data_IF_531371864673
#
_entry.id   IF_531371864673
#
_cell.length_a   1.000
_cell.length_b   1.000
_cell.length_c   1.000
_cell.angle_alpha   90.00
_cell.angle_beta   90.00
_cell.angle_gamma   90.00
#
_symmetry.space_group_name_H-M   'P 1'
#
loop_
_entity.id
_entity.type
_entity.pdbx_description
1 polymer ?
#
# COMPACT_ATOMS: atom_id res chain seq x y z
N UNK A 1 43.56 -10.24 35.82
CA UNK A 1 43.56 -8.81 34.70
C UNK A 1 44.54 -8.37 34.28
N UNK A 2 45.27 -8.35 33.54
CA UNK A 2 46.21 -7.21 33.28
C UNK A 2 45.27 -5.87 32.25
N UNK A 3 45.77 -5.12 32.90
CA UNK A 3 44.71 -3.80 32.62
C UNK A 3 45.12 -3.27 30.52
N UNK A 4 46.03 -4.42 30.34
CA UNK A 4 46.56 -4.22 28.99
C UNK A 4 45.15 -5.82 28.14
N UNK A 5 44.58 -6.29 28.60
CA UNK A 5 44.05 -7.30 28.49
C UNK A 5 42.61 -6.73 28.12
N UNK A 6 41.92 -6.20 29.47
CA UNK A 6 40.92 -5.28 29.52
C UNK A 6 40.64 -4.36 28.47
N UNK A 7 41.51 -3.50 28.14
CA UNK A 7 41.75 -2.22 27.00
C UNK A 7 41.35 -3.19 25.46
N UNK A 8 42.07 -4.30 25.32
CA UNK A 8 42.36 -5.21 23.80
C UNK A 8 40.75 -5.11 23.51
N UNK A 9 40.02 -6.06 24.77
CA UNK A 9 39.09 -6.34 24.96
C UNK A 9 37.44 -5.23 24.84
N UNK A 10 37.47 -4.27 25.63
CA UNK A 10 37.11 -3.05 25.17
C UNK A 10 37.03 -2.28 23.68
N UNK A 11 38.49 -2.79 23.54
CA UNK A 11 38.47 -1.92 21.85
C UNK A 11 37.72 -3.09 21.05
N UNK A 12 37.83 -4.19 20.93
CA UNK A 12 36.89 -5.09 20.38
C UNK A 12 35.62 -4.72 20.41
N UNK A 13 35.02 -4.69 21.65
CA UNK A 13 34.32 -4.32 21.62
C UNK A 13 33.31 -3.54 21.19
N UNK A 14 34.04 -1.96 21.12
CA UNK A 14 33.84 -0.83 20.91
C UNK A 14 33.89 -0.87 19.01
N UNK A 15 34.45 -1.33 18.83
CA UNK A 15 34.76 -1.80 17.11
C UNK A 15 33.54 -2.79 16.59
N UNK A 16 32.38 -3.52 17.52
CA UNK A 16 32.01 -4.28 17.09
C UNK A 16 30.96 -3.90 17.24
N UNK A 17 30.45 -2.95 18.08
CA UNK A 17 29.21 -2.55 18.69
C UNK A 17 29.26 -1.45 17.92
N UNK A 18 29.73 -0.24 17.19
CA UNK A 18 29.99 0.65 17.14
C UNK A 18 29.48 0.25 15.37
N UNK A 19 30.52 -0.85 14.86
CA UNK A 19 30.66 -1.37 13.26
C UNK A 19 28.82 -2.00 13.17
N UNK A 20 28.19 -2.40 14.06
CA UNK A 20 27.33 -2.78 14.08
C UNK A 20 25.80 -1.73 14.72
N UNK A 21 26.33 -0.44 14.99
CA UNK A 21 25.34 0.56 14.93
C UNK A 21 25.61 1.28 13.87
N UNK A 22 26.59 1.48 13.21
CA UNK A 22 27.31 1.99 11.83
C UNK A 22 26.29 1.25 10.50
N UNK A 23 26.30 -0.22 10.66
CA UNK A 23 25.43 -1.16 9.91
C UNK A 23 24.00 -0.51 10.23
N UNK A 24 23.57 -0.65 10.78
CA UNK A 24 22.01 -0.50 11.19
C UNK A 24 21.41 0.76 10.73
N UNK A 25 22.23 1.50 11.06
CA UNK A 25 22.42 2.94 10.57
C UNK A 25 22.41 3.32 9.17
N UNK A 26 23.08 2.75 8.51
CA UNK A 26 23.09 2.78 6.71
C UNK A 26 21.75 2.26 6.44
N UNK A 27 21.51 1.47 6.58
CA UNK A 27 19.79 0.98 6.46
C UNK A 27 18.90 1.59 6.56
N UNK A 28 19.00 2.10 7.88
CA UNK A 28 17.80 2.67 8.78
C UNK A 28 18.09 4.40 7.87
N UNK A 29 19.25 4.90 6.95
CA UNK A 29 19.00 6.14 6.25
C UNK A 29 19.25 5.75 4.93
N UNK A 30 19.23 4.81 4.62
CA UNK A 30 18.66 4.28 3.18
C UNK A 30 18.05 5.00 2.03
N UNK A 31 16.91 5.01 2.38
CA UNK A 31 15.35 5.08 2.20
C UNK A 31 15.03 6.87 2.34
N UNK A 32 16.02 7.28 2.81
CA UNK A 32 15.72 9.08 3.21
C UNK A 32 16.92 9.73 2.55
N UNK A 33 18.36 9.03 2.27
CA UNK A 33 19.14 9.62 1.78
C UNK A 33 20.21 9.04 0.78
N UNK A 34 19.47 7.55 0.57
CA UNK A 34 20.15 6.54 -0.59
C UNK A 34 21.67 6.70 -0.27
N UNK A 35 22.24 7.39 -1.79
CA UNK A 35 24.09 7.29 -2.11
C UNK A 35 24.75 7.92 -0.78
N UNK A 36 24.12 8.68 0.10
CA UNK A 36 24.64 9.50 0.96
C UNK A 36 24.49 9.22 2.24
N UNK A 37 23.65 7.71 2.45
CA UNK A 37 23.20 7.40 3.49
C UNK A 37 24.60 6.30 4.31
N UNK A 38 25.70 6.10 3.58
CA UNK A 38 27.30 5.72 3.81
C UNK A 38 27.61 6.68 4.61
N UNK A 39 27.69 8.20 4.05
CA UNK A 39 28.49 9.05 5.25
C UNK A 39 27.72 9.75 6.08
N UNK A 40 26.72 9.46 6.44
CA UNK A 40 25.79 9.34 7.79
C UNK A 40 26.33 8.23 8.60
N UNK A 41 25.91 7.25 8.02
CA UNK A 41 26.50 6.18 9.35
C UNK A 41 27.57 5.78 9.29
N UNK A 42 28.95 6.17 8.50
CA UNK A 42 30.04 6.18 8.91
C UNK A 42 30.15 7.00 9.59
N UNK A 43 29.62 8.10 9.80
CA UNK A 43 29.87 9.76 10.37
C UNK A 43 29.77 9.40 12.14
N UNK A 44 28.79 8.71 11.88
CA UNK A 44 28.06 8.01 13.87
C UNK A 44 28.86 7.10 14.20
N UNK A 45 29.25 5.76 12.70
CA UNK A 45 29.93 5.01 12.93
C UNK A 45 31.54 5.62 14.15
N UNK A 46 32.11 6.33 13.36
CA UNK A 46 33.14 7.41 14.01
C UNK A 46 32.94 7.75 15.65
N UNK A 47 31.77 8.85 15.07
CA UNK A 47 31.72 9.25 16.27
C UNK A 47 31.08 8.37 17.74
N UNK A 48 30.76 7.40 17.44
CA UNK A 48 30.61 6.34 18.67
C UNK A 48 31.61 6.05 18.99
N UNK A 49 33.01 5.71 17.81
CA UNK A 49 34.04 5.13 18.46
C UNK A 49 34.79 6.28 19.14
N UNK A 50 34.75 7.41 18.90
CA UNK A 50 35.56 8.62 19.69
C UNK A 50 34.72 8.67 20.95
N UNK A 51 33.49 8.87 20.99
CA UNK A 51 32.90 8.61 22.47
C UNK A 51 33.17 7.86 23.48
N UNK A 52 33.05 6.64 22.75
CA UNK A 52 33.75 5.44 23.18
C UNK A 52 34.94 5.80 24.12
N UNK A 53 35.97 5.97 23.49
CA UNK A 53 37.67 6.37 23.65
C UNK A 53 37.94 7.33 24.85
N UNK A 54 37.04 8.72 24.67
CA UNK A 54 37.14 9.47 25.59
C UNK A 54 36.77 9.26 26.99
N UNK A 55 35.64 8.23 27.31
CA UNK A 55 35.20 8.01 28.03
C UNK A 55 35.92 7.03 29.03
N UNK A 56 36.79 5.76 28.08
CA UNK A 56 37.67 5.16 28.58
C UNK A 56 39.22 5.51 28.76
N UNK A 57 39.69 6.87 27.72
CA UNK A 57 40.48 7.89 28.66
C UNK A 57 40.19 8.56 29.99
N UNK A 58 39.11 8.96 29.83
CA UNK A 58 38.40 9.88 31.24
C UNK A 58 38.28 8.44 32.70
N UNK A 59 38.09 7.79 32.09
CA UNK A 59 37.95 6.90 33.25
C UNK A 59 39.48 6.27 33.71
N UNK A 60 40.18 5.99 32.71
CA UNK A 60 41.83 5.25 33.21
C UNK A 60 42.53 6.80 33.52
N UNK A 61 41.98 8.27 33.69
CA UNK A 61 42.88 8.94 33.88
C UNK A 61 42.71 9.58 35.35
N UNK A 62 41.26 8.63 35.52
CA UNK A 62 40.50 9.12 37.16
C UNK A 62 39.67 10.81 36.94
N UNK A 63 39.71 11.11 35.39
CA UNK A 63 38.85 12.32 35.20
C UNK A 63 36.71 11.93 35.41
N UNK A 64 36.16 12.73 35.27
CA UNK A 64 34.75 12.71 35.49
C UNK A 64 34.41 12.64 33.40
N UNK A 65 33.71 11.32 33.61
CA UNK A 65 32.86 10.76 32.21
C UNK A 65 32.01 11.75 31.58
N UNK A 66 31.46 12.61 32.53
CA UNK A 66 30.27 13.54 31.54
C UNK A 66 30.55 14.04 30.50
N UNK A 67 31.92 14.19 29.91
CA UNK A 67 32.28 15.05 28.41
C UNK A 67 32.40 13.83 27.20
N UNK A 68 32.69 12.64 27.67
CA UNK A 68 32.28 11.45 26.55
C UNK A 68 30.95 11.17 26.89
N UNK A 69 30.10 11.12 27.74
CA UNK A 69 28.62 10.73 28.07
C UNK A 69 27.75 11.47 27.07
N UNK A 70 27.96 13.15 27.13
CA UNK A 70 27.33 13.68 26.21
C UNK A 70 27.33 13.96 25.04
N UNK A 71 29.28 13.00 24.63
CA UNK A 71 29.71 13.09 22.81
C UNK A 71 28.87 11.78 22.73
N UNK A 72 28.67 10.63 23.72
CA UNK A 72 27.96 9.51 23.49
C UNK A 72 26.42 9.92 23.27
N UNK A 73 25.82 10.29 24.47
CA UNK A 73 24.33 10.90 23.90
C UNK A 73 24.16 11.29 22.16
N UNK A 74 24.70 12.44 21.72
CA UNK A 74 24.64 12.80 20.81
C UNK A 74 24.50 11.64 19.81
N UNK A 75 25.28 11.25 19.92
CA UNK A 75 25.87 10.11 18.43
C UNK A 75 24.38 8.80 18.39
N UNK A 76 24.50 8.67 19.89
CA UNK A 76 23.30 7.41 20.39
C UNK A 76 22.06 8.22 19.89
N UNK A 77 21.98 9.48 20.57
CA UNK A 77 20.27 9.59 19.53
C UNK A 77 20.28 9.62 17.89
N UNK A 78 20.97 9.92 17.10
CA UNK A 78 21.21 9.77 15.33
C UNK A 78 20.93 8.51 15.16
N UNK A 79 22.00 7.59 16.23
CA UNK A 79 22.27 6.33 15.78
C UNK A 79 20.36 5.61 16.24
N UNK A 80 20.01 5.86 17.31
CA UNK A 80 18.79 4.80 17.91
C UNK A 80 17.74 5.58 16.69
N UNK A 81 17.72 6.84 16.31
CA UNK A 81 16.35 7.16 15.12
C UNK A 81 16.43 5.93 13.98
N UNK A 82 18.35 5.89 13.15
CA UNK A 82 18.20 4.96 12.34
C UNK A 82 18.00 3.42 12.34
N UNK A 83 18.43 2.67 13.63
CA UNK A 83 18.60 1.53 14.07
C UNK A 83 17.39 1.48 14.27
N UNK A 84 16.10 2.09 15.13
CA UNK A 84 14.91 1.78 15.16
C UNK A 84 14.39 1.91 14.07
N UNK A 85 14.25 2.73 13.19
CA UNK A 85 13.86 2.72 11.74
C UNK A 85 14.02 1.49 10.90
N UNK A 86 15.28 1.13 11.07
CA UNK A 86 15.64 -0.57 9.91
C UNK A 86 15.11 -1.30 10.85
N UNK A 87 15.07 -1.43 12.51
CA UNK A 87 14.68 -2.98 13.25
C UNK A 87 13.15 -2.69 13.39
N UNK A 88 12.17 -1.54 13.18
CA UNK A 88 11.16 -1.41 13.27
C UNK A 88 10.80 -1.85 11.76
N UNK A 89 11.36 -1.15 10.62
CA UNK A 89 10.71 -1.37 9.62
C UNK A 89 10.95 -3.27 9.19
N UNK A 90 11.92 -3.53 9.63
CA UNK A 90 11.80 -5.43 9.07
C UNK A 90 10.91 -5.63 10.47
N UNK A 91 10.92 -5.37 11.34
CA UNK A 91 9.78 -6.35 12.26
C UNK A 91 8.65 -6.31 11.72
N UNK A 92 8.16 -5.35 11.12
CA UNK A 92 6.96 -4.63 10.39
C UNK A 92 6.48 -5.23 8.85
N UNK A 93 7.75 -5.27 8.40
CA UNK A 93 7.84 -5.72 7.07
C UNK A 93 6.62 -7.13 7.21
N UNK A 94 6.82 -7.51 8.02
CA UNK A 94 6.13 -9.48 8.21
C UNK A 94 4.89 -9.45 8.60
N UNK A 95 4.60 -8.29 9.04
CA UNK A 95 3.03 -8.07 9.98
C UNK A 95 2.31 -6.90 9.18
N UNK A 96 2.81 -5.73 8.59
CA UNK A 96 2.55 -4.80 8.01
C UNK A 96 1.75 -4.87 6.68
N UNK A 97 2.98 -6.01 5.78
CA UNK A 97 2.26 -6.13 4.22
C UNK A 97 1.21 -7.16 4.56
N UNK A 98 0.39 -7.36 5.47
CA UNK A 98 -0.69 -8.20 5.25
C UNK A 98 -1.80 -7.49 5.48
N UNK A 99 -1.51 -6.46 6.31
CA UNK A 99 -2.84 -5.54 6.61
C UNK A 99 -2.98 -4.59 5.83
N UNK A 100 -1.79 -4.10 5.44
CA UNK A 100 -1.85 -3.30 4.27
C UNK A 100 -2.13 -3.36 2.78
N UNK A 101 -1.80 -5.38 2.39
CA UNK A 101 -2.86 -5.41 0.93
C UNK A 101 -4.24 -5.58 1.55
N UNK A 102 -4.49 -6.17 2.47
CA UNK A 102 -6.08 -6.20 2.93
C UNK A 102 -6.75 -5.07 2.72
N UNK A 103 -6.00 -3.74 3.31
CA UNK A 103 -6.58 -3.04 3.13
C UNK A 103 -7.12 -2.06 2.06
N UNK A 104 -6.23 -2.53 1.14
CA UNK A 104 -5.96 -1.79 -0.29
C UNK A 104 -5.86 -2.89 -1.15
N UNK A 105 -6.55 -4.15 -0.80
CA UNK A 105 -7.66 -4.64 -1.94
C UNK A 105 -9.11 -4.18 -1.46
N UNK A 106 -9.53 -4.74 -0.03
CA UNK A 106 -10.90 -3.94 0.17
C UNK A 106 -11.33 -2.62 -0.70
N UNK A 107 -9.80 -1.49 -0.32
CA UNK A 107 -10.48 -0.14 -1.16
C UNK A 107 -10.46 -0.06 -2.94
N UNK A 108 -9.70 -1.19 -2.96
CA UNK A 108 -9.89 -1.45 -4.83
C UNK A 108 -11.16 -2.33 -4.97
N UNK A 109 -11.47 -3.52 -4.52
CA UNK A 109 -13.29 -3.78 -4.30
C UNK A 109 -14.20 -3.11 -4.15
N UNK A 110 -14.31 -1.99 -3.23
CA UNK A 110 -14.95 -1.06 -2.71
C UNK A 110 -15.22 -0.14 -4.34
N UNK A 111 -13.67 0.58 -4.52
CA UNK A 111 -14.09 1.22 -6.13
C UNK A 111 -14.10 0.65 -7.29
N UNK A 112 -13.65 -0.65 -7.38
CA UNK A 112 -14.88 -1.35 -8.82
C UNK A 112 -16.59 -1.34 -8.53
N UNK A 113 -16.69 -1.99 -7.04
CA UNK A 113 -18.38 -1.55 -6.93
C UNK A 113 -18.97 -0.19 -6.98
N UNK A 114 -18.01 0.89 -7.01
CA UNK A 114 -18.45 1.99 -7.11
C UNK A 114 -18.63 2.73 -8.39
N UNK A 115 -17.49 2.33 -9.20
CA UNK A 115 -17.37 2.59 -10.82
C UNK A 115 -18.72 1.53 -11.30
N UNK A 116 -19.26 0.42 -11.08
CA UNK A 116 -20.04 -0.59 -11.29
C UNK A 116 -21.32 -0.12 -11.40
N UNK A 117 -21.64 0.51 -10.11
CA UNK A 117 -22.99 1.09 -9.82
C UNK A 117 -23.27 2.62 -10.55
N UNK A 118 -22.74 3.24 -11.31
CA UNK A 118 -22.36 4.29 -11.35
C UNK A 118 -22.71 4.13 -12.66
N UNK A 119 -21.99 3.19 -13.49
CA UNK A 119 -22.31 2.63 -14.78
C UNK A 119 -23.56 1.89 -15.33
N UNK A 120 -23.92 1.53 -14.16
CA UNK A 120 -25.45 0.49 -14.55
C UNK A 120 -26.51 1.86 -14.23
N UNK A 121 -26.19 2.75 -13.45
CA UNK A 121 -27.37 3.84 -13.39
C UNK A 121 -27.10 5.11 -14.85
N UNK A 122 -26.63 4.83 -15.66
CA UNK A 122 -26.34 5.71 -16.86
C UNK A 122 -27.99 5.68 -17.52
N UNK A 123 -28.70 6.36 -17.70
CA UNK A 123 -29.66 6.27 -18.73
C UNK A 123 -29.62 5.90 -19.94
N UNK A 124 -28.31 6.06 -20.11
CA UNK A 124 -27.91 4.78 -21.47
C UNK A 124 -28.43 4.02 -22.15
N UNK A 125 -28.43 2.79 -20.88
CA UNK A 125 -28.28 1.29 -20.58
C UNK A 125 -30.20 1.22 -20.47
N UNK A 126 -30.17 2.00 -19.65
CA UNK A 126 -32.24 2.10 -19.31
C UNK A 126 -32.57 2.15 -20.74
N UNK A 127 -32.50 3.29 -21.18
CA UNK A 127 -32.99 3.35 -22.85
C UNK A 127 -32.37 2.45 -23.79
N UNK A 128 -31.15 1.93 -23.47
CA UNK A 128 -30.85 0.46 -24.51
C UNK A 128 -32.11 -0.69 -23.62
N UNK A 129 -32.53 -1.16 -22.73
CA UNK A 129 -32.99 -2.05 -22.23
C UNK A 129 -34.37 -1.70 -22.77
N UNK A 130 -35.33 -0.38 -22.70
CA UNK A 130 -36.08 -0.43 -22.77
C UNK A 130 -36.77 -0.29 -24.40
N UNK A 131 -35.67 -0.15 -25.12
CA UNK A 131 -35.75 0.14 -27.05
C UNK A 131 -35.68 -1.68 -27.07
N UNK A 132 -34.46 -2.44 -26.44
CA UNK A 132 -34.44 -3.88 -26.90
C UNK A 132 -36.02 -4.63 -26.58
N UNK A 133 -36.15 -4.17 -24.97
CA UNK A 133 -37.76 -5.07 -24.81
C UNK A 133 -38.66 -4.40 -25.84
N UNK A 134 -38.59 -3.02 -26.13
CA UNK A 134 -40.19 -2.44 -26.99
C UNK A 134 -40.12 -3.50 -28.61
N UNK A 135 -38.26 -3.15 -29.11
CA UNK A 135 -38.26 -4.18 -30.25
C UNK A 135 -38.54 -5.33 -30.25
N UNK A 136 -38.10 -6.37 -29.29
CA UNK A 136 -38.45 -7.75 -29.04
C UNK A 136 -40.21 -7.85 -29.30
N UNK A 137 -40.65 -6.92 -28.31
CA UNK A 137 -42.47 -7.35 -28.06
C UNK A 137 -42.87 -6.85 -29.47
N UNK A 138 -42.38 -5.93 -30.46
CA UNK A 138 -43.14 -5.77 -31.74
C UNK A 138 -42.62 -6.63 -32.56
N UNK A 139 -41.63 -7.51 -32.41
CA UNK A 139 -41.40 -8.75 -33.47
C UNK A 139 -42.16 -9.68 -33.33
N UNK A 140 -42.59 -10.06 -31.75
CA UNK A 140 -43.59 -11.35 -31.23
C UNK A 140 -45.21 -10.70 -31.95
N UNK A 141 -45.22 -10.14 -31.43
CA UNK A 141 -46.52 -9.09 -32.26
C UNK A 141 -46.93 -9.15 -33.59
N UNK A 142 -45.68 -9.47 -34.26
CA UNK A 142 -45.47 -9.22 -35.88
C UNK A 142 -45.98 -11.09 -36.15
N UNK A 143 -44.49 -11.29 -35.49
CA UNK A 143 -45.25 -13.30 -35.93
C UNK A 143 -46.32 -13.45 -35.25
N UNK A 144 -47.43 -12.97 -34.45
CA UNK A 144 -48.48 -13.46 -33.90
C UNK A 144 -49.21 -13.17 -35.09
N UNK A 145 -49.42 -11.66 -35.66
CA UNK A 145 -50.13 -11.38 -36.41
C UNK A 145 -50.16 -12.11 -37.78
N UNK A 146 -48.63 -12.40 -38.10
CA UNK A 146 -48.23 -13.11 -39.85
C UNK A 146 -48.30 -14.26 -39.57
N UNK A 147 -47.96 -15.49 -38.34
CA UNK A 147 -48.53 -16.69 -38.59
C UNK A 147 -50.23 -17.06 -37.61
N UNK A 148 -50.75 -16.07 -38.01
CA UNK A 148 -52.50 -16.13 -37.19
C UNK A 148 -53.27 -17.65 -38.09
N UNK A 149 -53.34 -18.48 -37.87
CA UNK A 149 -53.88 -20.04 -38.27
C UNK A 149 -55.15 -19.12 -38.85
N UNK A 150 -55.67 -18.77 -38.68
CA UNK A 150 -57.15 -18.36 -39.31
C UNK A 150 -56.95 -17.32 -40.00
N UNK A 151 -56.15 -16.38 -40.43
CA UNK A 151 -56.15 -15.14 -41.44
C UNK A 151 -54.55 -14.66 -41.65
N UNK A 152 -53.91 -15.98 -41.91
CA UNK A 152 -51.95 -15.81 -42.37
C UNK A 152 -51.63 -14.96 -43.43
N UNK A 153 -50.85 -13.86 -43.54
CA UNK A 153 -50.93 -12.88 -43.97
C UNK A 153 -50.49 -11.31 -43.48
N UNK A 154 -49.86 -10.24 -44.51
CA UNK A 154 -49.70 -8.95 -43.59
C UNK A 154 -50.51 -7.55 -44.29
N UNK A 155 -51.51 -8.49 -42.92
CA UNK A 155 -52.58 -7.09 -43.05
C UNK A 155 -52.25 -5.99 -42.58
N UNK A 156 -53.04 -4.88 -42.41
CA UNK A 156 -52.98 -3.52 -41.58
C UNK A 156 -52.23 -3.26 -40.51
N UNK A 157 -52.78 -4.24 -39.68
CA UNK A 157 -51.99 -4.42 -38.22
C UNK A 157 -50.53 -5.15 -38.26
N UNK A 158 -50.27 -5.75 -39.35
CA UNK A 158 -48.80 -6.46 -39.43
C UNK A 158 -48.26 -5.51 -40.11
N UNK A 159 -48.75 -4.32 -40.71
CA UNK A 159 -47.56 -3.60 -41.30
C UNK A 159 -47.24 -2.06 -40.50
N UNK A 160 -48.66 -2.23 -39.66
CA UNK A 160 -48.28 -0.89 -38.36
C UNK A 160 -47.09 -1.53 -37.33
N UNK A 161 -46.84 -3.18 -36.95
CA UNK A 161 -45.93 -3.43 -36.57
C UNK A 161 -44.41 -2.92 -36.78
N UNK A 162 -44.76 -3.05 -38.32
CA UNK A 162 -43.48 -3.20 -39.31
C UNK A 162 -43.14 -1.55 -39.15
N UNK A 163 -43.62 -1.02 -39.25
CA UNK A 163 -43.56 0.61 -39.09
C UNK A 163 -43.07 0.96 -37.66
N UNK A 164 -43.47 0.55 -36.67
CA UNK A 164 -43.01 1.03 -35.50
C UNK A 164 -41.62 0.07 -35.29
N UNK A 165 -41.17 -1.05 -35.94
CA UNK A 165 -39.75 -1.95 -35.94
C UNK A 165 -38.80 -0.92 -36.81
N UNK A 166 -39.56 -0.05 -38.10
CA UNK A 166 -38.41 0.72 -38.90
C UNK A 166 -38.50 2.02 -37.93
N UNK A 167 -39.58 2.21 -37.12
CA UNK A 167 -39.42 3.82 -36.54
C UNK A 167 -38.33 3.56 -34.88
N UNK A 168 -38.87 2.48 -34.78
CA UNK A 168 -37.42 2.16 -33.86
C UNK A 168 -35.44 1.69 -34.09
N UNK A 169 -35.62 1.45 -35.26
CA UNK A 169 -34.25 1.26 -36.01
C UNK A 169 -34.07 2.77 -36.87
N UNK A 170 -34.96 3.55 -37.04
CA UNK A 170 -34.02 4.68 -37.24
C UNK A 170 -34.04 4.63 -38.92
N UNK A 171 -35.18 4.31 -39.83
CA UNK A 171 -35.29 4.19 -41.01
C UNK A 171 -35.82 2.53 -41.25
N UNK A 172 -36.18 2.56 -43.03
CA UNK A 172 -36.54 1.70 -43.40
C UNK A 172 -35.70 0.57 -43.80
N UNK A 173 -36.29 -0.86 -43.32
CA UNK A 173 -35.38 -2.46 -43.46
C UNK A 173 -35.83 -2.27 -45.35
N UNK A 174 -34.24 -2.42 -45.83
CA UNK A 174 -34.06 -2.74 -47.23
C UNK A 174 -34.86 -3.68 -47.39
N UNK A 175 -36.30 -3.03 -48.24
CA UNK A 175 -36.99 -4.16 -49.68
C UNK A 175 -37.26 -5.54 -49.65
N UNK A 176 -37.70 -6.00 -48.16
CA UNK A 176 -38.17 -7.91 -48.17
C UNK A 176 -39.72 -7.26 -48.73
N UNK A 177 -40.00 -8.13 -50.07
CA UNK A 177 -41.32 -8.26 -50.26
C UNK A 177 -41.90 -8.68 -49.72
N UNK A 178 -43.46 -8.57 -49.31
CA UNK A 178 -44.14 -9.53 -48.61
C UNK A 178 -44.27 -10.60 -49.14
N UNK A 179 -45.04 -11.38 -48.85
CA UNK A 179 -45.77 -12.46 -49.48
C UNK A 179 -47.37 -12.29 -50.17
N UNK A 180 -47.16 -12.54 -51.51
CA UNK A 180 -48.73 -12.25 -51.67
C UNK A 180 -49.79 -13.27 -51.26
N UNK A 181 -50.89 -12.47 -50.80
CA UNK A 181 -51.70 -12.87 -49.96
C UNK A 181 -52.41 -14.31 -50.31
N UNK A 182 -52.60 -15.04 -49.45
CA UNK A 182 -53.19 -16.46 -49.60
C UNK A 182 -52.40 -17.51 -49.96
N UNK A 183 -50.83 -17.09 -49.63
CA UNK A 183 -49.70 -18.40 -49.37
C UNK A 183 -49.56 -19.18 -48.50
N UNK A 184 -48.95 -19.61 -48.61
CA UNK A 184 -48.89 -21.15 -47.57
C UNK A 184 -48.52 -20.23 -45.99
N UNK A 185 -48.49 -20.91 -44.81
CA UNK A 185 -48.13 -20.28 -43.06
C UNK A 185 -46.69 -20.62 -43.50
N UNK A 186 -45.96 -21.66 -44.05
CA UNK A 186 -44.72 -21.51 -44.23
C UNK A 186 -44.03 -20.53 -45.11
N UNK A 187 -44.16 -20.00 -46.13
CA UNK A 187 -43.60 -18.72 -47.06
C UNK A 187 -43.75 -17.89 -45.93
N UNK A 188 -44.77 -17.26 -45.07
CA UNK A 188 -44.82 -16.46 -43.99
C UNK A 188 -43.96 -16.47 -43.13
N UNK A 189 -44.32 -17.56 -42.47
CA UNK A 189 -42.73 -18.07 -41.65
C UNK A 189 -41.66 -17.76 -42.22
N UNK A 190 -40.93 -18.24 -43.30
CA UNK A 190 -39.86 -17.95 -43.65
C UNK A 190 -39.33 -17.02 -44.66
N UNK A 191 -40.24 -15.89 -45.20
CA UNK A 191 -40.49 -14.32 -44.54
C UNK A 191 -39.92 -13.97 -43.19
N UNK A 192 -41.11 -14.16 -42.62
CA UNK A 192 -40.57 -13.61 -40.89
C UNK A 192 -39.49 -13.83 -40.22
N UNK A 193 -38.91 -14.90 -40.55
CA UNK A 193 -37.76 -15.33 -40.28
C UNK A 193 -36.54 -14.72 -41.13
N UNK A 194 -36.59 -14.21 -41.71
CA UNK A 194 -35.61 -13.02 -42.89
C UNK A 194 -36.01 -11.98 -42.32
N UNK A 195 -37.25 -11.39 -42.30
CA UNK A 195 -37.44 -10.22 -41.94
C UNK A 195 -36.65 -10.56 -40.18
N UNK A 196 -37.25 -10.97 -39.45
CA UNK A 196 -36.41 -11.09 -37.85
C UNK A 196 -35.14 -10.55 -38.09
N UNK A 197 -34.14 -11.70 -38.81
CA UNK A 197 -32.84 -11.96 -38.71
C UNK A 197 -32.28 -10.66 -39.00
N UNK A 198 -32.92 -9.42 -40.46
CA UNK A 198 -32.49 -8.25 -40.43
C UNK A 198 -32.73 -7.40 -40.24
N UNK A 199 -34.13 -7.69 -39.22
CA UNK A 199 -34.55 -6.42 -38.40
C UNK A 199 -33.40 -6.00 -36.99
N UNK A 200 -33.03 -7.39 -36.40
CA UNK A 200 -32.03 -7.72 -35.48
C UNK A 200 -30.87 -7.03 -35.53
N UNK A 201 -30.29 -7.69 -36.39
CA UNK A 201 -28.94 -6.71 -37.41
C UNK A 201 -28.57 -5.23 -37.41
N UNK A 202 -29.75 -5.15 -37.85
CA UNK A 202 -29.72 -3.49 -38.08
C UNK A 202 -29.98 -3.10 -36.34
N UNK A 203 -31.14 -3.49 -35.53
CA UNK A 203 -30.94 -3.19 -34.44
C UNK A 203 -29.41 -3.24 -33.35
N UNK A 204 -28.89 -4.13 -33.57
CA UNK A 204 -27.79 -4.12 -32.73
C UNK A 204 -26.68 -3.16 -33.17
N UNK A 205 -26.52 -2.75 -34.39
CA UNK A 205 -25.97 -1.97 -34.81
C UNK A 205 -26.21 -0.58 -34.43
N UNK A 206 -27.60 0.05 -34.29
CA UNK A 206 -28.32 1.07 -34.04
C UNK A 206 -27.74 1.36 -32.40
N UNK A 207 -27.78 0.39 -31.75
CA UNK A 207 -27.50 0.00 -30.45
C UNK A 207 -26.15 0.32 -29.96
N UNK A 208 -25.25 -0.40 -30.66
CA UNK A 208 -23.78 -0.14 -30.64
C UNK A 208 -23.31 1.44 -30.70
N UNK A 209 -23.58 2.49 -31.39
CA UNK A 209 -23.24 3.53 -31.43
C UNK A 209 -24.09 4.05 -30.76
N UNK A 210 -24.70 4.06 -29.63
CA UNK A 210 -25.28 4.84 -28.74
C UNK A 210 -24.43 4.66 -27.50
N UNK A 211 -23.44 3.69 -27.33
CA UNK A 211 -22.33 4.10 -26.51
C UNK A 211 -22.45 2.62 -25.12
N UNK A 212 -23.73 2.30 -25.25
CA UNK A 212 -23.97 1.03 -24.28
C UNK A 212 -23.17 -0.05 -24.57
N UNK A 213 -22.57 -0.69 -25.04
CA UNK A 213 -21.79 -1.44 -25.70
C UNK A 213 -20.50 -1.58 -24.91
N UNK A 214 -20.27 0.07 -25.02
CA UNK A 214 -18.88 0.45 -24.27
C UNK A 214 -19.17 0.49 -23.00
N UNK A 215 -19.81 0.67 -22.65
CA UNK A 215 -20.39 0.73 -20.86
C UNK A 215 -20.58 -0.51 -20.19
N UNK A 216 -21.03 -1.97 -21.27
CA UNK A 216 -20.98 -2.78 -20.86
C UNK A 216 -19.87 -3.50 -20.72
N UNK A 217 -19.12 -3.38 -21.76
CA UNK A 217 -17.67 -3.17 -22.01
C UNK A 217 -16.74 -3.28 -20.80
N UNK A 218 -17.04 -1.86 -20.12
CA UNK A 218 -16.38 -1.53 -19.15
C UNK A 218 -17.12 -2.13 -17.79
N UNK A 219 -18.22 -2.79 -17.62
CA UNK A 219 -18.92 -3.33 -16.55
C UNK A 219 -18.27 -5.02 -16.61
N UNK A 220 -18.23 -5.26 -17.71
CA UNK A 220 -17.53 -6.57 -17.59
C UNK A 220 -15.77 -7.41 -17.22
N UNK A 221 -15.10 -5.42 -17.58
CA UNK A 221 -13.87 -6.00 -17.15
C UNK A 221 -14.11 -5.40 -15.57
N UNK A 222 -14.43 -4.75 -15.28
CA UNK A 222 -14.86 -4.66 -14.06
C UNK A 222 -15.09 -5.96 -12.95
N UNK A 223 -15.93 -6.44 -13.53
CA UNK A 223 -16.42 -8.04 -12.89
C UNK A 223 -15.25 -9.11 -13.26
N UNK A 224 -14.95 -9.10 -14.66
CA UNK A 224 -13.43 -10.08 -14.17
C UNK A 224 -12.55 -9.67 -13.59
N UNK A 225 -12.19 -8.21 -12.73
CA UNK A 225 -11.49 -7.69 -12.29
C UNK A 225 -11.74 -8.88 -10.70
N UNK A 226 -13.22 -8.00 -10.26
CA UNK A 226 -13.94 -8.63 -8.81
C UNK A 226 -13.84 -9.90 -8.63
N UNK A 227 -13.98 -10.65 -9.93
CA UNK A 227 -13.63 -12.26 -9.59
C UNK A 227 -11.66 -12.50 -9.38
N UNK A 228 -11.25 -12.29 -10.45
CA UNK A 228 -9.68 -12.63 -10.24
C UNK A 228 -9.07 -11.60 -8.40
N UNK A 229 -10.08 -10.94 -8.43
CA UNK A 229 -9.44 -10.40 -6.55
C UNK A 229 -10.26 -11.18 -5.52
N UNK A 230 -11.34 -11.88 -6.03
CA UNK A 230 -12.49 -12.48 -5.05
C UNK A 230 -11.57 -12.59 -3.91
N UNK A 231 -10.25 -13.02 -3.69
CA UNK A 231 -9.87 -13.65 -2.51
C UNK A 231 -8.92 -12.67 -1.85
N UNK A 232 -8.78 -12.11 -0.95
CA UNK A 232 -7.49 -11.19 -0.58
C UNK A 232 -6.44 -12.05 -0.95
N UNK A 233 -4.57 -11.43 -1.36
CA UNK A 233 -3.54 -12.24 -1.28
C UNK A 233 -3.09 -13.06 -0.01
N UNK A 234 -2.97 -14.66 0.12
CA UNK A 234 -2.44 -14.93 1.11
C UNK A 234 -1.29 -14.29 1.78
N UNK A 235 -1.43 -13.75 3.33
CA UNK A 235 -0.01 -13.06 3.72
C UNK A 235 0.95 -13.60 3.48
N UNK A 236 1.79 -14.28 2.82
CA UNK A 236 3.01 -15.11 3.35
C UNK A 236 3.89 -15.20 2.17
N UNK A 237 3.73 -13.97 1.13
CA UNK A 237 4.33 -13.54 0.09
C UNK A 237 4.61 -11.89 0.20
N UNK A 238 5.88 -11.80 1.00
CA UNK A 238 6.89 -10.06 0.53
C UNK A 238 6.69 -9.70 -1.02
N UNK A 239 5.99 -10.25 -1.45
CA UNK A 239 6.55 -9.81 -3.30
C UNK A 239 4.87 -9.27 -3.48
N UNK A 240 4.19 -8.73 -2.30
CA UNK A 240 3.15 -8.22 -3.02
C UNK A 240 3.01 -6.85 -3.18
N UNK A 241 3.53 -5.93 -3.66
CA UNK A 241 4.11 -4.02 -3.87
C UNK A 241 3.59 -4.50 -5.03
N UNK A 242 3.82 -5.38 -6.29
CA UNK A 242 2.90 -5.34 -7.28
C UNK A 242 1.79 -5.59 -7.69
N UNK A 243 1.26 -5.93 -6.79
CA UNK A 243 -0.07 -6.59 -6.42
C UNK A 243 -0.96 -5.29 -6.26
N UNK A 244 -0.68 -4.82 -5.23
CA UNK A 244 -1.12 -2.93 -4.71
C UNK A 244 -0.49 -2.04 -6.26
N UNK A 245 0.53 -1.90 -6.78
CA UNK A 245 0.54 -1.15 -7.87
C UNK A 245 -0.36 -1.40 -8.91
N UNK A 246 -0.93 -3.05 -9.08
CA UNK A 246 -1.82 -3.48 -9.75
C UNK A 246 -3.18 -2.77 -9.60
N UNK A 247 -3.91 -2.38 -8.40
CA UNK A 247 -4.71 -2.09 -7.74
C UNK A 247 -4.89 -0.57 -7.94
N UNK A 248 -3.63 -0.12 -7.92
CA UNK A 248 -3.77 1.54 -8.52
C UNK A 248 -3.79 1.67 -9.71
N UNK A 249 -3.27 1.06 -9.94
CA UNK A 249 -3.05 0.91 -11.94
C UNK A 249 -4.69 0.53 -12.45
N UNK A 250 -4.87 -0.11 -12.11
CA UNK A 250 -6.21 -0.64 -12.80
C UNK A 250 -7.27 0.07 -11.88
N UNK A 251 -7.55 0.50 -10.54
CA UNK A 251 -8.11 1.85 -9.94
C UNK A 251 -8.20 3.09 -11.15
N UNK A 252 -6.97 3.32 -11.22
CA UNK A 252 -7.06 4.76 -12.53
C UNK A 252 -7.45 4.21 -13.52
N UNK A 253 -7.18 3.59 -14.23
CA UNK A 253 -7.41 2.89 -15.67
C UNK A 253 -9.13 2.90 -15.42
N UNK A 254 -10.21 2.65 -14.92
CA UNK A 254 -11.34 2.05 -15.05
C UNK A 254 -11.88 3.64 -14.29
N UNK A 255 -11.40 4.52 -13.47
CA UNK A 255 -11.94 5.81 -13.47
C UNK A 255 -12.01 6.62 -14.97
N UNK A 256 -10.86 6.56 -15.04
CA UNK A 256 -10.60 7.33 -16.31
C UNK A 256 -11.61 6.84 -17.44
N UNK A 257 -11.76 5.23 -17.62
CA UNK A 257 -13.03 4.82 -18.74
C UNK A 257 -13.77 4.56 -18.18
N UNK A 258 -14.73 4.74 -17.12
CA UNK A 258 -16.03 5.37 -16.03
C UNK A 258 -16.08 6.68 -16.91
N UNK A 259 -15.41 7.40 -16.35
CA UNK A 259 -15.80 9.30 -16.49
C UNK A 259 -15.25 9.68 -18.07
N UNK A 260 -14.76 8.73 -18.91
CA UNK A 260 -15.28 9.10 -20.57
C UNK A 260 -16.75 8.54 -20.92
N UNK A 261 -17.25 7.72 -20.50
CA UNK A 261 -18.60 7.12 -20.24
C UNK A 261 -19.92 8.36 -19.59
N UNK A 262 -19.43 8.61 -18.36
CA UNK A 262 -20.37 9.07 -17.41
C UNK A 262 -20.16 10.74 -17.05
N UNK A 263 -21.49 11.64 -17.44
CA UNK A 263 -21.80 12.80 -17.88
C UNK A 263 -21.59 13.68 -16.20
N UNK A 264 -20.95 15.05 -16.49
CA UNK A 264 -21.36 16.04 -14.95
C UNK A 264 -21.43 15.52 -13.74
N UNK A 265 -22.12 15.64 -13.33
CA UNK A 265 -22.47 14.97 -11.83
C UNK A 265 -22.84 13.43 -11.37
N UNK A 266 -22.75 12.55 -12.67
CA UNK A 266 -22.47 10.95 -12.63
C UNK A 266 -21.02 10.58 -12.69
N UNK A 267 -20.12 11.38 -12.56
CA UNK A 267 -18.84 11.47 -12.54
C UNK A 267 -18.22 10.68 -11.17
N UNK A 268 -17.36 9.76 -11.36
CA UNK A 268 -16.87 8.97 -10.29
C UNK A 268 -15.60 9.84 -10.02
N UNK A 269 -15.32 9.57 -8.71
CA UNK A 269 -13.91 9.82 -8.00
C UNK A 269 -13.52 8.49 -7.12
N UNK A 270 -12.93 7.69 -7.36
CA UNK A 270 -12.60 6.85 -6.97
C UNK A 270 -11.40 6.85 -5.88
N UNK A 271 -11.44 6.16 -4.90
CA UNK A 271 -10.52 6.56 -3.45
C UNK A 271 -9.15 5.95 -4.10
N UNK A 272 -8.10 7.33 -3.97
CA UNK A 272 -6.42 6.42 -4.15
C UNK A 272 -6.95 5.37 -3.34
N UNK A 273 -5.73 4.55 -3.73
CA UNK A 273 -5.00 3.37 -2.81
C UNK A 273 -3.87 3.60 -2.89
N UNK A 274 -3.58 4.64 -1.66
CA UNK A 274 -2.34 5.22 -1.20
C UNK A 274 -1.05 4.18 -1.05
N UNK A 275 0.24 4.17 -1.79
CA UNK A 275 1.39 3.26 -1.27
C UNK A 275 1.46 3.64 0.14
N UNK A 276 0.77 3.54 1.10
CA UNK A 276 1.64 3.41 2.51
C UNK A 276 3.07 2.65 2.33
N UNK A 277 3.24 1.39 1.11
CA UNK A 277 4.45 1.08 1.75
C UNK A 277 5.33 1.79 0.44
N UNK A 278 5.43 2.97 -0.06
CA UNK A 278 6.71 3.61 -0.83
C UNK A 278 7.28 4.36 0.67
N UNK A 279 7.04 4.70 1.52
CA UNK A 279 7.36 5.06 3.11
C UNK A 279 8.20 4.05 3.96
N UNK A 280 7.48 2.93 4.19
CA UNK A 280 8.61 1.73 4.33
C UNK A 280 10.12 2.21 4.53
N UNK A 281 10.39 2.12 5.66
CA UNK A 281 12.23 2.10 5.88
C UNK A 281 12.53 4.04 5.76
N UNK A 282 11.09 4.79 5.66
CA UNK A 282 11.47 6.32 6.07
C UNK A 282 11.20 6.80 7.37
N UNK A 283 12.17 7.39 7.91
CA UNK A 283 12.48 7.48 9.36
C UNK A 283 10.77 8.25 9.93
N UNK A 284 10.84 9.83 9.43
CA UNK A 284 9.02 9.95 9.42
C UNK A 284 7.74 9.19 9.77
N UNK A 285 8.25 7.96 8.84
CA UNK A 285 7.41 6.92 8.99
C UNK A 285 7.31 5.56 10.07
N UNK A 286 8.60 4.92 10.33
CA UNK A 286 8.87 4.63 11.27
C UNK A 286 8.23 5.28 12.79
N UNK A 287 8.27 6.34 13.19
CA UNK A 287 8.72 6.64 14.26
C UNK A 287 7.17 7.00 14.59
N UNK A 288 6.69 8.13 13.94
CA UNK A 288 5.51 8.37 13.86
C UNK A 288 4.27 6.61 14.15
N UNK A 289 4.72 5.41 13.73
CA UNK A 289 3.85 4.30 13.84
C UNK A 289 4.25 3.56 14.88
N UNK A 290 5.22 3.63 15.27
CA UNK A 290 6.15 3.54 16.37
C UNK A 290 5.67 3.56 17.74
N UNK A 291 5.22 5.01 17.57
CA UNK A 291 5.29 5.87 18.94
C UNK A 291 3.86 6.58 19.39
N UNK A 292 3.39 6.90 17.99
CA UNK A 292 2.10 7.42 17.69
C UNK A 292 1.34 6.67 17.45
N UNK A 293 0.80 5.80 16.72
CA UNK A 293 -0.17 5.16 16.31
C UNK A 293 0.00 3.80 16.92
N UNK A 294 1.53 3.38 16.98
CA UNK A 294 1.50 1.67 18.04
C UNK A 294 0.85 0.38 17.47
N UNK A 295 0.58 0.39 15.76
CA UNK A 295 -0.30 -0.93 15.48
C UNK A 295 0.65 -2.05 16.14
N UNK A 296 1.72 -2.16 16.02
CA UNK A 296 2.61 -3.11 16.62
C UNK A 296 3.03 -2.83 17.90
N UNK A 297 2.85 -2.95 19.03
CA UNK A 297 3.17 -2.45 20.57
C UNK A 297 4.98 -3.52 20.68
N UNK A 298 4.89 -4.85 20.61
CA UNK A 298 5.98 -5.30 20.72
C UNK A 298 7.18 -5.19 19.86
N UNK A 299 6.87 -5.02 18.36
CA UNK A 299 7.82 -4.42 17.55
C UNK A 299 8.42 -3.33 17.58
N UNK A 300 7.99 -2.18 18.58
CA UNK A 300 8.48 -1.14 18.84
C UNK A 300 9.09 -1.23 20.28
N UNK A 301 9.02 -1.77 21.03
CA UNK A 301 9.65 -2.12 22.19
C UNK A 301 10.68 -3.28 21.84
N UNK A 302 10.89 -4.05 21.05
CA UNK A 302 11.85 -4.67 20.65
C UNK A 302 12.88 -4.19 19.57
N UNK A 303 12.58 -3.24 18.53
CA UNK A 303 13.29 -2.54 18.34
C UNK A 303 13.79 -0.83 19.05
N UNK A 304 13.41 -0.73 20.22
CA UNK A 304 13.53 0.67 20.32
C UNK A 304 14.54 -0.15 21.94
N UNK A 305 14.88 -1.20 22.35
CA UNK A 305 15.60 -1.57 23.45
C UNK A 305 16.88 -2.40 22.54
N UNK A 306 16.48 -3.09 21.52
CA UNK A 306 17.78 -3.30 20.53
C UNK A 306 18.43 -1.90 19.93
N UNK A 307 17.82 -0.74 19.77
CA UNK A 307 18.54 -0.06 19.15
C UNK A 307 19.44 0.67 19.87
N UNK A 308 19.00 0.72 21.24
CA UNK A 308 19.36 1.75 22.34
C UNK A 308 21.06 0.27 23.14
N UNK A 309 20.99 -0.80 22.98
CA UNK A 309 21.53 -1.61 23.71
C UNK A 309 22.17 -1.70 22.69
N UNK A 310 22.86 -1.34 21.52
CA UNK A 310 23.66 -1.72 20.89
C UNK A 310 25.15 -0.59 21.26
N UNK A 311 24.04 0.57 21.35
CA UNK A 311 25.04 2.11 21.64
C UNK A 311 25.80 1.95 23.26
N UNK A 312 24.76 1.32 23.97
CA UNK A 312 24.94 1.59 25.58
C UNK A 312 25.66 0.42 25.78
N UNK A 313 25.93 -1.07 25.79
CA UNK A 313 25.99 -1.82 25.81
C UNK A 313 28.20 -1.30 25.95
N UNK A 314 28.94 -0.51 25.40
CA UNK A 314 30.06 -0.44 25.00
C UNK A 314 30.44 0.58 26.62
N UNK A 315 29.71 1.38 26.85
CA UNK A 315 29.25 2.58 27.98
C UNK A 315 29.11 1.56 28.84
N UNK A 316 28.35 0.48 29.25
CA UNK A 316 27.64 0.18 30.39
C UNK A 316 29.24 -1.07 30.85
N UNK A 317 30.02 -1.57 29.79
CA UNK A 317 31.24 -2.19 30.21
C UNK A 317 32.22 -1.49 30.28
N UNK A 318 32.41 -0.41 29.86
CA UNK A 318 33.52 0.62 30.47
C UNK A 318 33.33 1.20 31.38
N UNK A 319 32.14 1.21 31.93
CA UNK A 319 31.70 1.61 34.17
C UNK A 319 32.67 0.70 34.92
N UNK A 320 32.27 -0.69 34.17
CA UNK A 320 32.42 -1.68 35.10
C UNK A 320 33.87 -2.07 34.85
N UNK A 321 34.50 -2.08 33.71
CA UNK A 321 35.82 -2.63 33.39
C UNK A 321 36.84 -1.24 34.39
N UNK A 322 36.60 -0.41 33.97
CA UNK A 322 37.83 0.98 34.44
C UNK A 322 37.52 1.51 35.25
N UNK A 323 38.67 1.32 36.90
CA UNK A 323 38.14 2.23 37.79
C UNK A 323 39.57 3.29 38.09
N UNK A 324 39.26 4.20 37.86
CA UNK A 324 40.07 5.11 38.07
C UNK A 324 41.32 5.25 39.44
N UNK A 325 42.31 5.54 39.31
CA UNK A 325 43.22 5.17 40.46
C UNK A 325 42.48 5.82 41.75
N UNK A 326 42.27 4.74 42.96
CA UNK A 326 41.61 5.33 44.28
C UNK A 326 42.75 5.88 44.52
N UNK A 327 42.22 7.06 44.52
CA UNK A 327 43.37 8.28 45.64
C UNK A 327 43.15 7.71 46.55
N UNK A 328 44.82 7.92 46.93
CA UNK A 328 45.43 7.27 48.29
C UNK A 328 44.60 8.35 49.26
N UNK A 329 43.93 8.06 50.24
CA UNK A 329 43.13 8.85 51.40
C UNK A 329 44.66 9.96 52.27
N UNK A 330 44.61 10.67 52.15
CA UNK A 330 45.29 11.37 52.64
C UNK A 330 45.28 10.78 53.98
N UNK A 331 47.25 10.25 53.90
CA UNK A 331 47.29 10.37 55.82
C UNK A 331 46.84 11.67 56.32
N UNK A 332 46.18 11.53 56.65
CA UNK A 332 46.35 13.05 57.60
C UNK A 332 47.81 13.14 59.05
N UNK A 333 48.58 14.25 58.59
CA UNK A 333 49.69 14.21 59.32
C UNK A 333 50.05 14.32 60.49
N UNK A 334 50.10 13.03 61.33
CA UNK A 334 50.37 12.91 62.72
C UNK A 334 50.22 14.28 63.46
N UNK A 335 49.47 14.34 64.03
CA UNK A 335 50.24 16.11 64.98
C UNK A 335 51.44 15.08 66.10
N UNK A 336 52.00 16.40 66.06
CA UNK A 336 53.57 16.31 66.53
C UNK A 336 53.59 15.39 68.11
N UNK A 337 54.13 14.67 68.61
CA UNK A 337 54.52 14.00 69.92
C UNK A 337 54.37 14.59 70.96
N UNK A 338 53.73 16.01 71.63
CA UNK A 338 54.26 16.60 72.81
C UNK A 338 55.39 15.68 73.43
N UNK A 339 56.78 16.43 73.59
CA UNK A 339 57.31 15.73 74.50
C UNK A 339 57.11 16.75 75.86
N UNK A 340 56.54 15.20 76.58
CA UNK A 340 56.75 16.26 78.06
C UNK A 340 57.80 16.21 78.70
N UNK A 341 58.43 17.32 79.28
CA UNK A 341 59.36 17.63 79.98
C UNK A 341 58.89 17.06 81.01
N UNK A 342 59.84 16.55 81.95
CA UNK A 342 59.83 15.48 83.32
C UNK A 342 61.05 16.52 83.91
N UNK A 343 61.04 17.35 83.97
CA UNK A 343 61.50 17.79 85.32
C UNK A 343 61.12 17.34 86.49
N UNK A 344 62.25 16.42 87.17
CA UNK A 344 62.07 16.26 88.70
C UNK A 344 63.75 16.81 88.75
N UNK A 345 63.74 17.47 89.77
CA UNK A 345 64.95 18.14 90.52
C UNK A 345 64.46 18.03 91.84
N UNK A 346 65.08 17.04 92.74
CA UNK A 346 64.79 16.56 94.31
C UNK A 346 66.13 15.45 94.32
#
# INVERSE_FOLDING_TARGET
MSSRILNVIYFILVIAFAGTSTYLSYFGFYRNFEELAWVFAGSIGLWLVGANLVIQRNRLAGRGVLSGLVMLMFGAFFSFVSNFNYLYTNAMERDVAVETVASAHDTFKGNLITARRALERTDVLEQERELRTRFERELSRLRAQVLDPLNPGVGPEARGHIAVIEGLLGGRMTNLAAPRSGQSIGIYEAWFENFRRNAVADFERSVADKGGTKVEAVISDINRLLERYSIPPDGAAAEDLDTIRAYSTQTLNIELRANELLSGENRVTLKSIDFMDGRLGEIEFSMYNGFVERPNFGATILSAVIALAVDLFPLVFALFAFHGPRTPRFHEPQPPRRRSSRNNLG
#
